data_IF_146748658274
#
_entry.id   IF_146748658274
#
_cell.length_a   1.000
_cell.length_b   1.000
_cell.length_c   1.000
_cell.angle_alpha   90.00
_cell.angle_beta   90.00
_cell.angle_gamma   90.00
#
_symmetry.space_group_name_H-M   'P 1'
#
loop_
_entity.id
_entity.type
_entity.pdbx_description
1 polymer ?
#
# COMPACT_ATOMS: atom_id res chain seq x y z
N UNK A 1 -20.55 -0.64 -1.83
CA UNK A 1 -19.00 -1.46 -2.51
C UNK A 1 -18.04 -0.71 -2.95
N UNK A 2 -18.27 0.33 -3.35
CA UNK A 2 -16.98 1.09 -3.78
C UNK A 2 -16.35 1.96 -2.79
N UNK A 3 -17.24 2.58 -2.51
CA UNK A 3 -16.93 3.63 -1.16
C UNK A 3 -15.97 2.97 0.22
N UNK A 4 -16.63 1.71 0.33
CA UNK A 4 -16.11 0.45 1.28
C UNK A 4 -15.23 -0.07 1.10
N UNK A 5 -14.55 0.02 -0.30
CA UNK A 5 -13.53 -0.65 -0.84
C UNK A 5 -12.44 0.59 -0.60
N UNK A 6 -12.72 1.89 -0.93
CA UNK A 6 -11.40 3.07 -0.44
C UNK A 6 -11.37 2.90 0.70
N UNK A 7 -12.24 3.06 1.60
CA UNK A 7 -11.92 2.88 2.88
C UNK A 7 -10.97 2.34 3.32
N UNK A 8 -10.87 0.44 2.73
CA UNK A 8 -10.38 -0.08 3.05
C UNK A 8 -8.62 0.33 2.37
N UNK A 9 -8.30 0.76 1.27
CA UNK A 9 -7.60 1.34 0.71
C UNK A 9 -6.90 2.61 1.56
N UNK A 10 -7.92 3.36 1.78
CA UNK A 10 -7.15 4.44 2.95
C UNK A 10 -6.87 3.59 4.26
N UNK A 11 -7.68 2.61 4.78
CA UNK A 11 -6.67 2.22 6.23
C UNK A 11 -5.55 1.49 5.94
N UNK A 12 -5.31 0.60 4.89
CA UNK A 12 -4.47 0.25 4.33
C UNK A 12 -2.88 0.83 4.19
N UNK A 13 -2.85 1.89 3.96
CA UNK A 13 -2.27 3.36 3.58
C UNK A 13 -1.92 3.39 4.81
N UNK A 14 -2.45 3.64 5.92
CA UNK A 14 -2.67 4.02 7.29
C UNK A 14 -1.59 3.19 8.26
N UNK A 15 -2.09 2.23 8.17
CA UNK A 15 -1.17 0.91 8.64
C UNK A 15 -0.09 0.46 8.11
N UNK A 16 0.20 0.81 6.57
CA UNK A 16 1.69 0.29 6.07
C UNK A 16 2.52 1.09 6.88
N UNK A 17 2.61 2.77 7.59
CA UNK A 17 3.52 3.61 8.01
C UNK A 17 3.69 2.57 9.53
N UNK A 18 2.93 1.85 9.74
CA UNK A 18 3.05 1.62 11.40
C UNK A 18 4.98 0.50 11.10
N UNK A 19 5.19 -0.14 10.56
CA UNK A 19 5.99 -0.94 10.68
C UNK A 19 7.44 -0.18 10.41
N UNK A 20 7.82 0.96 10.07
CA UNK A 20 8.61 2.07 9.35
C UNK A 20 8.61 2.72 10.78
N UNK A 21 7.50 3.69 11.16
CA UNK A 21 7.37 4.54 12.13
C UNK A 21 7.61 4.18 13.61
N UNK A 22 7.02 2.87 13.94
CA UNK A 22 6.93 2.13 15.79
C UNK A 22 7.67 0.99 15.51
N UNK A 23 7.70 0.32 14.67
CA UNK A 23 8.39 -0.98 15.38
C UNK A 23 10.28 -1.06 15.34
N UNK A 24 10.87 -0.50 15.70
CA UNK A 24 12.09 0.22 16.32
C UNK A 24 13.00 -1.08 15.87
N UNK A 25 12.81 -2.05 16.58
CA UNK A 25 13.15 -3.18 16.97
C UNK A 25 13.43 -4.51 15.82
N UNK A 26 13.15 -3.83 14.77
CA UNK A 26 12.54 -4.37 13.00
C UNK A 26 13.80 -3.62 11.86
N UNK A 27 13.96 -4.37 10.92
CA UNK A 27 14.74 -3.75 10.05
C UNK A 27 13.94 -3.40 9.31
N UNK A 28 12.61 -2.86 9.01
CA UNK A 28 11.44 -2.19 8.87
C UNK A 28 11.77 -0.86 9.38
N UNK A 29 12.10 -0.39 10.51
CA UNK A 29 12.33 1.27 11.48
C UNK A 29 13.32 1.86 10.52
N UNK A 30 12.90 2.64 9.85
CA UNK A 30 13.63 3.75 9.54
C UNK A 30 14.10 3.45 8.49
N UNK A 31 13.77 2.27 7.84
CA UNK A 31 14.37 1.71 6.47
C UNK A 31 13.77 2.15 5.14
N UNK A 32 14.55 3.05 4.54
CA UNK A 32 14.15 3.96 3.70
C UNK A 32 14.03 3.42 2.33
N UNK A 33 14.45 1.85 1.98
CA UNK A 33 13.82 1.13 0.78
C UNK A 33 12.34 0.29 1.23
N UNK A 34 11.93 -0.24 2.31
CA UNK A 34 10.84 -0.21 2.54
C UNK A 34 9.66 0.85 2.40
N UNK A 35 10.23 2.14 2.96
CA UNK A 35 9.29 3.00 2.76
C UNK A 35 9.08 3.50 1.21
N UNK A 36 9.92 3.42 0.35
CA UNK A 36 10.45 3.52 -1.28
C UNK A 36 9.13 2.56 -1.43
N UNK A 37 8.94 1.16 -0.93
CA UNK A 37 8.40 0.07 -1.90
C UNK A 37 7.14 0.16 -1.49
N UNK A 38 6.82 0.59 -0.39
CA UNK A 38 5.18 0.53 0.45
C UNK A 38 4.37 1.87 -0.32
N UNK A 39 5.40 3.36 -0.67
CA UNK A 39 5.09 4.06 -1.09
C UNK A 39 4.47 3.96 -2.15
N UNK A 40 5.52 3.64 -3.28
CA UNK A 40 4.33 2.90 -4.45
C UNK A 40 3.05 2.60 -4.10
N UNK A 41 3.02 1.41 -3.24
CA UNK A 41 1.97 0.93 -2.97
C UNK A 41 0.94 1.98 -2.70
N UNK A 42 0.86 2.43 -1.34
CA UNK A 42 0.61 3.46 -1.21
C UNK A 42 -0.31 4.72 -2.07
N UNK A 43 0.38 5.26 -2.99
CA UNK A 43 0.26 6.31 -4.62
C UNK A 43 -0.87 5.38 -4.87
N UNK A 44 -0.64 4.05 -5.33
CA UNK A 44 -1.73 2.89 -5.86
C UNK A 44 -2.72 3.02 -5.35
N UNK A 45 -3.03 2.58 -4.44
CA UNK A 45 -4.33 2.86 -3.70
C UNK A 45 -4.86 3.99 -3.06
N UNK A 46 -4.37 4.91 -2.84
CA UNK A 46 -4.65 6.19 -2.44
C UNK A 46 -5.63 6.73 -4.40
N UNK A 47 -4.85 6.96 -5.23
CA UNK A 47 -5.30 7.64 -6.30
C UNK A 47 -6.76 6.34 -6.93
N UNK A 48 -6.34 5.13 -6.69
CA UNK A 48 -7.70 3.87 -6.74
C UNK A 48 -8.91 4.54 -6.10
N UNK A 49 -8.34 4.55 -4.73
CA UNK A 49 -9.38 4.96 -3.59
C UNK A 49 -10.23 6.71 -4.27
N UNK A 50 -9.54 7.32 -4.40
CA UNK A 50 -10.09 8.70 -4.91
C UNK A 50 -11.01 8.90 -6.01
N UNK A 51 -10.54 7.65 -6.98
CA UNK A 51 -11.43 7.33 -8.19
C UNK A 51 -12.41 6.75 -7.79
N UNK A 52 -12.15 5.61 -7.15
CA UNK A 52 -13.51 5.19 -6.76
C UNK A 52 -14.87 5.88 -5.76
N UNK A 53 -14.11 6.97 -5.29
CA UNK A 53 -15.01 8.02 -4.79
C UNK A 53 -15.66 8.91 -5.49
N UNK A 54 -15.05 9.76 -6.24
CA UNK A 54 -15.12 10.77 -7.44
C UNK A 54 -15.90 9.89 -8.31
N UNK A 55 -15.78 9.39 -8.96
CA UNK A 55 -16.35 8.72 -10.06
C UNK A 55 -17.45 7.94 -10.29
N UNK A 56 -18.38 8.15 -11.00
CA UNK A 56 -20.22 7.58 -10.71
C UNK A 56 -20.16 6.28 -11.51
N UNK A 57 -19.38 6.10 -12.58
CA UNK A 57 -19.09 4.96 -12.97
C UNK A 57 -17.43 4.27 -13.71
N UNK A 58 -16.87 4.11 -12.00
CA UNK A 58 -15.56 3.22 -12.42
C UNK A 58 -15.05 2.27 -13.28
N UNK A 59 -14.26 2.22 -13.67
CA UNK A 59 -13.01 1.43 -14.46
C UNK A 59 -13.00 0.12 -13.85
N UNK A 60 -13.44 -0.44 -13.28
CA UNK A 60 -13.40 -1.34 -12.72
C UNK A 60 -11.90 -2.86 -12.65
N UNK A 61 -12.31 -2.85 -14.36
CA UNK A 61 -11.16 -3.94 -14.80
C UNK A 61 -9.75 -3.31 -14.85
N UNK A 62 -9.44 -1.82 -14.39
CA UNK A 62 -8.11 -1.30 -14.59
C UNK A 62 -7.75 -1.78 -13.12
N UNK A 63 -8.22 -1.38 -11.83
CA UNK A 63 -8.48 -1.22 -10.75
C UNK A 63 -7.86 -2.35 -10.39
N UNK A 64 -8.29 -3.52 -11.05
CA UNK A 64 -8.09 -4.66 -10.40
C UNK A 64 -6.51 -5.48 -10.54
N UNK A 65 -6.26 -4.65 -12.26
CA UNK A 65 -4.75 -5.21 -12.48
C UNK A 65 -3.71 -4.02 -11.28
N UNK A 66 -4.00 -2.38 -11.33
CA UNK A 66 -3.82 -1.72 -10.89
C UNK A 66 -3.44 -2.56 -9.21
N UNK A 67 -4.06 -2.65 -8.29
CA UNK A 67 -3.97 -3.04 -7.44
C UNK A 67 -3.03 -4.06 -7.04
N UNK A 68 -3.46 -5.02 -8.20
CA UNK A 68 -2.47 -6.30 -8.08
C UNK A 68 -0.71 -6.08 -8.09
N UNK A 69 -0.73 -4.53 -8.73
CA UNK A 69 0.57 -4.45 -9.00
C UNK A 69 1.10 -3.70 -7.60
N UNK A 70 0.31 -2.56 -7.14
CA UNK A 70 0.65 -2.23 -5.77
C UNK A 70 0.45 -3.40 -4.55
N UNK A 71 -0.26 -4.45 -4.27
CA UNK A 71 0.12 -5.38 -3.87
C UNK A 71 1.43 -6.21 -4.04
N UNK A 72 1.78 -6.64 -4.94
CA UNK A 72 3.72 -7.21 -5.73
C UNK A 72 4.28 -5.90 -4.32
N UNK A 73 4.39 -4.35 -4.76
CA UNK A 73 5.15 -3.75 -4.24
C UNK A 73 5.05 -3.86 -2.82
N UNK A 74 3.98 -3.88 -2.22
CA UNK A 74 4.26 -4.23 -0.82
C UNK A 74 4.18 -4.94 -0.54
N UNK A 75 3.94 -6.75 -1.09
CA UNK A 75 4.83 -7.69 -0.72
C UNK A 75 6.58 -7.44 -0.93
N UNK A 76 6.94 -7.12 -1.92
CA UNK A 76 8.54 -6.73 -1.95
C UNK A 76 9.06 -6.03 -0.95
N UNK A 77 8.31 -4.70 0.01
CA UNK A 77 8.76 -4.45 0.79
C UNK A 77 9.04 -4.82 2.19
N UNK A 78 7.82 -6.36 2.39
CA UNK A 78 7.75 -6.63 3.46
C UNK A 78 8.90 -8.13 3.15
N UNK A 79 9.01 -8.69 2.54
CA UNK A 79 10.01 -9.39 1.90
C UNK A 79 11.88 -9.28 2.07
N UNK A 80 11.66 -7.44 1.56
CA UNK A 80 13.06 -7.11 1.65
C UNK A 80 13.03 -6.98 3.10
N UNK A 81 12.56 -6.23 3.88
CA UNK A 81 12.88 -5.62 5.41
C UNK A 81 12.69 -7.58 6.40
N UNK A 82 12.36 -8.70 5.86
CA UNK A 82 12.42 -9.89 6.18
C UNK A 82 13.49 -10.50 6.12
N UNK A 83 14.32 -10.25 5.06
CA UNK A 83 15.07 -10.70 4.01
C UNK A 83 16.87 -10.72 4.55
N UNK A 84 16.18 -9.01 5.60
CA UNK A 84 17.12 -8.54 6.29
C UNK A 84 17.26 -8.45 7.72
N UNK A 85 16.07 -9.22 7.91
CA UNK A 85 16.23 -9.55 10.01
C UNK A 85 17.01 -10.95 9.79
N UNK A 86 16.46 -11.87 8.66
CA UNK A 86 16.53 -13.14 9.31
C UNK A 86 17.95 -13.64 8.91
#
# INVERSE_FOLDING_TARGET
AYRVAAVFYIIAVMMSLIPFLLLKDTSYYGNMIYLALVGVTDILFLATAATLIVKRSPPTALFRKTTLVAIVFGLLAFLQGAFLQG
#
